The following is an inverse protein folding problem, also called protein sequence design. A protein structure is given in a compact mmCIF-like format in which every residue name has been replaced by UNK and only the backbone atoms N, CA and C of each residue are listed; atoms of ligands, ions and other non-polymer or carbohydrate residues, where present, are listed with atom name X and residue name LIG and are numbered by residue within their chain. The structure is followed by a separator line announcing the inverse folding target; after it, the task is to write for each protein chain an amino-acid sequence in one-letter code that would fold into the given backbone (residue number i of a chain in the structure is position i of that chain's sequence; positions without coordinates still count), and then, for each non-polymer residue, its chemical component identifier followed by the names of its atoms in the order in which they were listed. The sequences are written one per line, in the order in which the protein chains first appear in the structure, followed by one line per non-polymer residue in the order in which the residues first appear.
data_IF_595105957067
#
_entry.id   IF_595105957067
#
_cell.length_a   1.000
_cell.length_b   1.000
_cell.length_c   1.000
_cell.angle_alpha   90.00
_cell.angle_beta   90.00
_cell.angle_gamma   90.00
#
_symmetry.space_group_name_H-M   'P 1'
#
loop_
_entity.id
_entity.type
_entity.pdbx_description
1 polymer ?
#
# COMPACT_ATOMS: atom_id res chain seq x y z
N UNK A 1 -68.31 -59.30 -7.61
CA UNK A 1 -66.89 -59.54 -7.53
C UNK A 1 -66.03 -58.75 -7.48
N UNK A 2 -65.89 -58.24 -6.09
CA UNK A 2 -65.37 -56.87 -5.84
C UNK A 2 -64.58 -56.33 -6.45
N UNK A 3 -64.83 -54.81 -7.24
CA UNK A 3 -63.57 -54.07 -7.50
C UNK A 3 -63.27 -53.14 -6.78
N UNK A 4 -62.86 -53.73 -6.11
CA UNK A 4 -61.96 -52.40 -4.84
C UNK A 4 -61.09 -51.32 -5.68
N UNK A 5 -61.15 -50.18 -5.34
CA UNK A 5 -60.44 -49.17 -5.64
C UNK A 5 -58.94 -49.37 -5.51
N UNK A 6 -58.03 -49.22 -6.15
CA UNK A 6 -56.82 -48.99 -5.16
C UNK A 6 -56.48 -47.89 -5.24
N UNK A 7 -56.66 -46.99 -3.90
CA UNK A 7 -56.30 -45.76 -3.79
C UNK A 7 -55.00 -45.99 -3.12
N UNK A 8 -54.06 -45.65 -3.79
CA UNK A 8 -52.45 -45.24 -3.36
C UNK A 8 -52.38 -43.86 -2.88
N UNK A 9 -51.85 -44.00 -1.17
CA UNK A 9 -51.57 -42.72 -0.91
C UNK A 9 -50.31 -41.62 -1.89
N UNK A 10 -50.81 -40.42 -1.93
CA UNK A 10 -49.65 -39.75 -2.38
C UNK A 10 -48.24 -39.80 -2.06
N UNK A 11 -47.21 -40.47 -2.60
CA UNK A 11 -45.97 -40.37 -1.82
C UNK A 11 -45.47 -41.67 -1.57
N UNK A 12 -46.18 -43.14 -2.25
CA UNK A 12 -45.95 -44.44 -2.42
C UNK A 12 -45.31 -44.94 -3.87
N UNK A 13 -44.12 -45.40 -4.68
CA UNK A 13 -43.97 -45.93 -5.43
C UNK A 13 -45.07 -47.22 -5.37
N UNK A 14 -45.57 -47.79 -6.81
CA UNK A 14 -46.12 -48.96 -6.34
C UNK A 14 -44.59 -50.25 -6.56
N UNK A 15 -45.10 -51.08 -5.79
CA UNK A 15 -44.46 -52.57 -5.45
C UNK A 15 -43.92 -52.96 -6.79
N UNK A 16 -44.93 -52.93 -8.12
CA UNK A 16 -44.86 -53.60 -9.44
C UNK A 16 -43.68 -51.73 -10.49
N UNK A 17 -43.74 -51.37 -9.89
CA UNK A 17 -42.69 -49.78 -10.67
C UNK A 17 -41.61 -50.93 -11.19
N UNK A 18 -40.62 -51.26 -12.70
CA UNK A 18 -40.20 -51.84 -12.86
C UNK A 18 -38.88 -51.18 -12.25
N UNK A 19 -37.81 -51.55 -11.88
CA UNK A 19 -36.40 -51.24 -11.51
C UNK A 19 -36.00 -50.48 -12.05
N UNK A 20 -35.83 -49.14 -12.65
CA UNK A 20 -35.21 -48.09 -13.12
C UNK A 20 -36.23 -46.66 -13.58
N UNK A 21 -37.40 -46.83 -12.83
CA UNK A 21 -38.29 -46.02 -13.43
C UNK A 21 -37.68 -44.25 -12.62
N UNK A 22 -37.58 -44.60 -11.68
CA UNK A 22 -37.18 -43.51 -10.49
C UNK A 22 -35.65 -42.45 -11.12
N UNK A 23 -35.40 -42.76 -12.13
CA UNK A 23 -34.27 -42.44 -12.78
C UNK A 23 -35.03 -41.23 -13.63
N UNK A 24 -36.13 -41.24 -14.14
CA UNK A 24 -36.85 -40.77 -15.10
C UNK A 24 -37.38 -39.27 -14.36
N UNK A 25 -37.82 -39.49 -13.17
CA UNK A 25 -38.62 -38.25 -11.84
C UNK A 25 -37.66 -37.34 -11.24
N UNK A 26 -36.51 -37.65 -11.10
CA UNK A 26 -35.30 -36.92 -10.50
C UNK A 26 -35.35 -35.66 -11.83
N UNK A 27 -35.36 -34.27 -11.27
CA UNK A 27 -34.91 -33.41 -12.54
C UNK A 27 -33.56 -33.71 -12.44
N UNK A 28 -32.53 -33.73 -13.35
CA UNK A 28 -31.04 -33.81 -13.44
C UNK A 28 -30.78 -32.24 -12.48
N UNK A 29 -30.65 -32.24 -11.26
CA UNK A 29 -30.30 -31.00 -10.49
C UNK A 29 -29.12 -30.41 -11.49
N UNK A 30 -29.22 -29.16 -11.43
CA UNK A 30 -28.34 -28.40 -12.46
C UNK A 30 -27.04 -28.99 -11.69
N UNK A 31 -26.01 -29.22 -12.00
CA UNK A 31 -24.45 -29.27 -11.23
C UNK A 31 -24.42 -28.03 -10.62
N UNK A 32 -23.67 -28.06 -9.44
CA UNK A 32 -23.10 -26.85 -8.88
C UNK A 32 -22.09 -25.84 -9.70
N UNK A 33 -21.54 -26.67 -11.07
CA UNK A 33 -20.98 -25.55 -11.62
C UNK A 33 -22.18 -24.87 -12.93
N UNK A 34 -22.99 -25.88 -12.95
CA UNK A 34 -23.91 -24.91 -13.96
C UNK A 34 -25.17 -23.87 -13.45
N UNK A 35 -25.54 -24.43 -11.88
CA UNK A 35 -25.83 -23.54 -11.23
C UNK A 35 -25.18 -22.07 -10.78
N UNK A 36 -23.79 -22.44 -10.63
CA UNK A 36 -22.72 -21.53 -10.58
C UNK A 36 -22.43 -20.39 -12.25
N UNK A 37 -22.19 -20.63 -12.60
CA UNK A 37 -22.65 -20.74 -14.10
C UNK A 37 -23.85 -19.56 -14.18
N UNK A 38 -25.07 -20.01 -13.96
CA UNK A 38 -26.14 -19.57 -14.46
C UNK A 38 -26.48 -18.41 -13.37
N UNK A 39 -25.79 -18.10 -12.29
CA UNK A 39 -26.06 -16.93 -11.54
C UNK A 39 -24.72 -16.01 -11.70
N UNK A 40 -23.14 -16.48 -12.36
CA UNK A 40 -22.86 -15.58 -12.86
C UNK A 40 -23.20 -14.47 -13.89
N UNK A 41 -23.97 -15.33 -14.74
CA UNK A 41 -24.66 -14.92 -16.16
C UNK A 41 -25.21 -13.45 -15.93
N UNK A 42 -26.23 -14.35 -14.53
CA UNK A 42 -27.44 -13.50 -14.88
C UNK A 42 -27.05 -12.03 -13.75
N UNK A 43 -25.65 -12.43 -12.55
CA UNK A 43 -25.16 -11.02 -12.39
C UNK A 43 -24.41 -10.13 -13.03
N UNK A 44 -23.44 -10.52 -14.22
CA UNK A 44 -22.94 -9.89 -15.05
C UNK A 44 -23.83 -9.17 -15.84
N UNK A 45 -25.18 -9.46 -16.45
CA UNK A 45 -26.20 -8.68 -17.45
C UNK A 45 -26.42 -7.37 -16.27
N UNK A 46 -26.82 -7.61 -15.29
CA UNK A 46 -27.58 -6.31 -14.53
C UNK A 46 -26.24 -5.53 -13.97
N UNK A 47 -24.72 -6.12 -13.65
CA UNK A 47 -23.85 -5.63 -12.70
C UNK A 47 -22.91 -5.14 -13.15
N UNK A 48 -23.32 -5.55 -15.28
CA UNK A 48 -21.32 -5.31 -15.79
C UNK A 48 -21.09 -4.19 -15.46
N UNK A 49 -21.73 -2.96 -15.79
CA UNK A 49 -21.24 -1.55 -15.56
C UNK A 49 -20.39 -1.23 -14.29
N UNK A 50 -21.15 -1.92 -12.86
CA UNK A 50 -20.65 -1.90 -11.71
C UNK A 50 -19.42 -2.73 -11.65
N UNK A 51 -19.34 -3.82 -11.74
CA UNK A 51 -18.07 -4.69 -11.61
C UNK A 51 -16.99 -3.93 -12.49
N UNK A 52 -17.28 -3.30 -13.79
CA UNK A 52 -16.38 -2.84 -14.28
C UNK A 52 -15.84 -1.04 -13.40
N UNK A 53 -16.92 -0.59 -13.29
CA UNK A 53 -16.50 1.02 -12.78
C UNK A 53 -15.80 0.38 -11.22
N UNK A 54 -16.27 -0.39 -10.31
CA UNK A 54 -15.40 -0.80 -9.32
C UNK A 54 -14.31 -1.83 -9.06
N UNK A 55 -13.96 -2.43 -10.11
CA UNK A 55 -12.60 -3.23 -11.20
C UNK A 55 -12.06 -2.20 -11.12
N UNK A 56 -12.32 -0.87 -11.94
CA UNK A 56 -11.39 0.55 -11.99
C UNK A 56 -10.63 1.46 -10.74
N UNK A 57 -12.07 1.11 -9.95
CA UNK A 57 -11.40 2.09 -9.50
C UNK A 57 -10.71 1.33 -8.13
N UNK A 58 -10.50 0.15 -7.87
CA UNK A 58 -9.71 -0.68 -7.08
C UNK A 58 -8.44 -0.78 -8.01
N UNK A 59 -8.38 -0.82 -8.92
CA UNK A 59 -6.99 -0.60 -9.53
C UNK A 59 -6.19 0.48 -9.38
N UNK A 60 -7.11 1.75 -9.59
CA UNK A 60 -6.56 2.72 -9.01
C UNK A 60 -6.10 3.40 -8.07
N UNK A 61 -6.97 2.50 -7.08
CA UNK A 61 -6.47 2.81 -5.39
C UNK A 61 -5.05 1.44 -4.98
N UNK A 62 -5.17 0.86 -5.46
CA UNK A 62 -4.01 0.10 -5.73
C UNK A 62 -2.82 0.44 -5.66
N UNK A 63 -2.85 1.43 -7.28
CA UNK A 63 -1.81 2.19 -8.07
C UNK A 63 -1.51 3.36 -7.19
N UNK A 64 -2.27 4.08 -6.27
CA UNK A 64 -2.12 4.94 -5.51
C UNK A 64 -1.13 4.83 -4.03
N UNK A 65 -1.70 3.49 -3.73
CA UNK A 65 -1.17 2.82 -2.74
C UNK A 65 -0.16 2.45 -2.76
N UNK A 66 0.05 1.99 -3.69
CA UNK A 66 1.90 1.20 -4.25
C UNK A 66 2.56 2.40 -4.33
N UNK A 67 2.15 3.56 -4.99
CA UNK A 67 2.78 4.77 -5.22
C UNK A 67 2.92 5.56 -3.86
N UNK A 68 2.32 5.50 -2.89
CA UNK A 68 1.79 6.23 -2.13
C UNK A 68 3.31 5.58 -0.66
N UNK A 69 3.05 4.09 -1.02
CA UNK A 69 3.88 2.91 -0.41
C UNK A 69 5.48 3.40 -0.79
N UNK A 70 5.94 3.25 -2.09
CA UNK A 70 7.30 3.54 -2.46
C UNK A 70 7.69 4.63 -1.96
N UNK A 71 6.74 5.95 -1.97
CA UNK A 71 8.04 7.09 -1.22
C UNK A 71 7.37 7.64 -0.15
N UNK A 72 7.03 6.72 0.61
CA UNK A 72 6.34 7.29 1.82
C UNK A 72 6.99 7.68 2.92
N UNK A 73 8.05 7.33 3.21
CA UNK A 73 9.25 7.74 4.03
C UNK A 73 9.94 9.46 3.55
N UNK A 74 10.23 9.62 1.91
CA UNK A 74 10.64 10.43 1.51
C UNK A 74 9.70 11.68 2.07
N UNK A 75 8.12 11.21 1.27
CA UNK A 75 7.39 12.52 1.74
C UNK A 75 7.57 12.67 3.45
N UNK A 76 7.35 11.64 4.23
CA UNK A 76 7.73 12.06 5.52
C UNK A 76 8.47 13.10 6.34
N UNK A 77 9.75 12.81 5.73
CA UNK A 77 10.81 13.23 6.30
C UNK A 77 10.81 14.73 5.02
N UNK A 78 10.42 15.29 4.18
CA UNK A 78 10.02 15.96 3.60
C UNK A 78 8.99 16.93 4.27
N UNK A 79 8.22 16.47 4.53
CA UNK A 79 6.96 17.31 5.50
C UNK A 79 7.82 17.45 6.80
N UNK A 80 8.39 16.67 7.69
CA UNK A 80 9.33 17.31 9.36
C UNK A 80 9.98 18.11 8.53
N UNK A 81 10.96 17.95 7.98
CA UNK A 81 11.75 19.62 6.91
C UNK A 81 11.12 20.34 7.05
N UNK A 82 10.00 20.65 6.21
CA UNK A 82 9.04 22.24 5.54
C UNK A 82 8.14 22.37 7.00
N UNK A 83 7.95 21.66 8.11
CA UNK A 83 7.51 21.72 9.93
C UNK A 83 8.72 22.73 10.70
N UNK A 84 9.59 21.71 10.04
CA UNK A 84 10.56 21.66 11.19
C UNK A 84 11.38 23.90 10.58
N UNK A 85 10.95 23.90 9.39
CA UNK A 85 11.37 25.35 8.94
C UNK A 85 10.03 26.25 8.95
N UNK A 86 9.08 25.75 9.26
CA UNK A 86 8.04 26.84 9.63
C UNK A 86 8.34 27.03 10.95
N UNK A 87 8.35 26.25 11.97
CA UNK A 87 8.76 26.67 13.30
C UNK A 87 9.81 27.56 13.48
N UNK A 88 11.04 27.23 12.98
CA UNK A 88 12.44 28.68 12.82
C UNK A 88 11.80 29.68 12.25
N UNK A 89 10.94 29.76 11.36
CA UNK A 89 10.12 30.78 10.81
C UNK A 89 9.28 31.52 11.85
N UNK A 90 8.36 30.86 12.82
CA UNK A 90 7.30 31.41 13.80
C UNK A 90 7.65 31.72 14.82
N UNK A 91 9.31 31.13 15.31
CA UNK A 91 9.84 31.16 16.20
C UNK A 91 11.38 31.28 16.39
N UNK A 92 12.10 32.63 16.05
CA UNK A 92 13.44 32.85 15.86
C UNK A 92 14.03 32.89 17.09
N UNK A 93 13.46 33.18 17.98
CA UNK A 93 14.31 33.05 19.11
C UNK A 93 13.76 31.82 20.10
N UNK A 94 14.02 30.78 19.80
CA UNK A 94 13.84 29.62 19.96
C UNK A 94 15.30 28.59 20.08
N UNK A 95 15.79 28.34 20.83
CA UNK A 95 17.02 27.47 20.78
C UNK A 95 17.13 26.43 19.22
N UNK A 96 17.62 26.14 18.57
CA UNK A 96 17.52 24.97 17.79
C UNK A 96 17.75 24.07 17.89
N UNK A 97 18.40 23.90 19.56
CA UNK A 97 18.43 22.30 19.75
C UNK A 97 17.39 21.12 19.60
N UNK A 98 15.83 21.48 19.85
CA UNK A 98 14.71 20.46 20.04
C UNK A 98 14.58 20.68 18.10
N UNK A 99 15.10 21.21 17.36
CA UNK A 99 14.92 21.26 15.85
C UNK A 99 16.26 20.26 15.65
N UNK A 100 17.01 20.13 15.94
CA UNK A 100 18.24 19.18 15.88
C UNK A 100 18.12 17.86 16.21
N UNK A 101 17.29 17.50 17.18
CA UNK A 101 17.06 16.24 18.00
C UNK A 101 15.96 15.99 16.81
N UNK A 102 14.59 16.63 16.51
CA UNK A 102 13.74 16.26 16.10
C UNK A 102 13.86 16.03 14.50
N UNK A 103 15.12 15.98 14.00
CA UNK A 103 15.72 16.31 12.38
C UNK A 103 16.46 14.92 12.46
N UNK A 104 17.61 14.69 13.90
CA UNK A 104 17.67 13.04 13.54
C UNK A 104 16.58 12.40 13.72
N UNK A 105 16.51 12.25 14.90
CA UNK A 105 14.63 11.48 14.85
C UNK A 105 14.50 10.96 13.47
N UNK A 106 13.98 12.26 12.44
CA UNK A 106 13.47 12.13 11.19
C UNK A 106 14.07 11.03 10.25
N UNK A 107 15.67 11.83 10.47
CA UNK A 107 16.97 11.13 9.46
C UNK A 107 16.60 9.35 9.76
N UNK A 108 16.85 8.88 11.27
CA UNK A 108 17.30 7.76 11.49
C UNK A 108 15.65 6.99 11.00
N UNK A 109 14.42 7.47 10.84
CA UNK A 109 13.46 6.46 10.33
C UNK A 109 13.54 7.01 8.64
N UNK A 110 14.08 7.84 8.30
CA UNK A 110 14.09 7.84 6.92
C UNK A 110 15.30 6.94 6.21
N UNK A 111 16.15 6.69 7.25
CA UNK A 111 17.11 5.56 6.79
C UNK A 111 17.33 4.65 7.00
N UNK A 112 16.04 3.93 8.07
CA UNK A 112 16.07 2.75 8.82
C UNK A 112 15.81 1.67 7.71
N UNK A 113 15.89 0.57 7.95
CA UNK A 113 16.21 -0.69 7.06
C UNK A 113 14.94 -1.23 7.31
N UNK A 114 13.54 -1.64 6.51
CA UNK A 114 12.54 -2.21 7.11
C UNK A 114 11.89 -3.24 8.37
N UNK A 115 12.87 -3.67 8.78
CA UNK A 115 13.11 -4.58 9.42
C UNK A 115 13.30 -4.73 11.22
N UNK A 116 14.47 -3.35 11.08
CA UNK A 116 14.95 -3.11 12.11
C UNK A 116 14.33 -2.40 13.36
N UNK A 117 14.35 -2.87 14.42
CA UNK A 117 13.44 -2.40 15.87
C UNK A 117 14.22 -0.98 16.35
N UNK A 118 12.99 -0.34 16.49
CA UNK A 118 12.63 0.90 17.16
C UNK A 118 13.76 1.91 18.43
N UNK A 119 15.09 1.57 17.36
CA UNK A 119 16.01 2.01 18.63
C UNK A 119 17.45 2.29 17.83
N UNK A 120 17.74 2.22 16.77
CA UNK A 120 18.48 2.35 16.08
C UNK A 120 19.27 3.32 15.94
N UNK A 121 20.43 4.63 16.40
CA UNK A 121 20.75 5.82 16.37
C UNK A 121 21.34 5.47 14.68
N UNK A 122 21.51 6.25 13.70
CA UNK A 122 21.76 7.07 12.55
C UNK A 122 22.95 6.40 12.29
N UNK A 123 23.24 5.39 11.18
CA UNK A 123 24.08 4.93 10.56
C UNK A 123 25.11 5.51 9.66
N UNK A 124 26.09 6.41 10.02
CA UNK A 124 26.70 7.03 9.43
C UNK A 124 27.13 6.81 8.33
N UNK A 125 27.93 5.54 8.52
CA UNK A 125 29.06 4.66 7.63
C UNK A 125 27.84 4.22 6.55
N UNK A 126 26.77 3.85 6.47
CA UNK A 126 25.94 3.42 5.51
C UNK A 126 25.42 4.44 4.82
N UNK A 127 25.78 5.54 5.04
CA UNK A 127 24.83 6.64 4.14
C UNK A 127 25.94 7.11 2.72
N UNK A 128 25.02 7.44 1.97
CA UNK A 128 25.53 7.99 0.55
C UNK A 128 26.39 8.87 0.82
N UNK A 129 27.31 9.67 0.26
CA UNK A 129 28.43 10.72 0.36
C UNK A 129 27.82 11.96 0.51
N UNK A 130 26.76 12.36 -0.17
CA UNK A 130 25.87 13.44 0.07
C UNK A 130 25.13 13.59 1.32
N UNK A 131 24.29 12.32 1.27
CA UNK A 131 24.02 12.60 2.86
C UNK A 131 24.67 12.52 3.92
N UNK A 132 25.42 11.94 4.02
CA UNK A 132 26.84 11.88 5.12
C UNK A 132 27.53 13.24 5.64
N UNK A 133 27.50 14.61 4.12
CA UNK A 133 28.18 15.45 4.51
C UNK A 133 26.84 16.48 5.09
N UNK A 134 25.72 16.27 4.63
CA UNK A 134 24.57 17.00 5.12
C UNK A 134 24.44 16.12 6.65
N UNK A 135 24.75 15.48 7.44
CA UNK A 135 24.46 14.80 8.60
C UNK A 135 25.72 15.19 9.55
N UNK A 136 26.89 15.21 8.56
CA UNK A 136 27.83 15.51 9.61
C UNK A 136 27.65 17.29 9.95
N UNK A 137 26.83 18.07 8.77
CA UNK A 137 26.72 19.35 9.24
C UNK A 137 26.03 19.56 9.98
N UNK A 138 24.85 18.70 10.20
CA UNK A 138 23.74 18.62 11.59
C UNK A 138 24.56 18.09 13.03
N UNK A 139 25.75 17.60 12.88
CA UNK A 139 26.20 16.88 14.37
C UNK A 139 26.78 18.32 14.62
N UNK A 140 27.93 19.46 13.86
CA UNK A 140 28.29 20.09 14.03
C UNK A 140 27.63 21.30 14.35
N UNK A 141 25.93 21.35 13.90
CA UNK A 141 25.15 22.58 14.56
C UNK A 141 24.55 22.19 15.72
N UNK A 142 24.57 20.98 16.01
CA UNK A 142 23.47 20.24 16.98
C UNK A 142 24.89 20.53 18.11
N UNK A 143 26.00 20.18 18.29
CA UNK A 143 27.28 19.91 19.30
C UNK A 143 28.28 21.04 19.50
N UNK A 144 28.23 21.72 18.11
CA UNK A 144 29.32 22.42 17.97
C UNK A 144 28.92 24.52 18.82
N UNK A 145 29.52 25.21 18.50
CA UNK A 145 29.14 26.55 19.24
C UNK A 145 27.54 27.00 18.56
N UNK A 146 27.27 28.08 19.19
CA UNK A 146 25.87 28.37 18.94
C UNK A 146 25.92 28.81 17.27
N UNK A 147 24.96 28.02 16.59
CA UNK A 147 24.67 28.98 15.22
C UNK A 147 24.30 29.04 14.60
N UNK A 148 24.35 30.36 13.99
CA UNK A 148 22.97 31.56 13.45
C UNK A 148 22.01 30.47 13.59
N UNK A 149 20.94 31.35 13.10
CA UNK A 149 19.27 31.00 12.05
C UNK A 149 19.30 30.30 11.13
N UNK A 150 19.95 31.29 10.09
CA UNK A 150 20.37 30.77 8.78
C UNK A 150 20.98 29.82 8.52
N UNK A 151 22.13 29.22 9.83
CA UNK A 151 22.90 27.65 9.08
C UNK A 151 21.81 26.63 9.25
N UNK A 152 20.89 26.97 9.98
CA UNK A 152 19.86 25.51 10.25
C UNK A 152 18.98 26.24 9.16
N UNK A 153 18.84 26.69 8.92
CA UNK A 153 17.50 26.97 7.15
C UNK A 153 18.40 26.45 6.25
N UNK A 154 19.88 27.00 6.41
CA UNK A 154 20.36 26.44 4.75
C UNK A 154 20.85 24.89 4.54
N UNK A 155 21.24 23.91 6.33
CA UNK A 155 21.21 22.80 6.28
C UNK A 155 19.35 22.33 5.65
N UNK A 156 18.58 22.64 6.58
CA UNK A 156 16.94 21.99 5.91
C UNK A 156 16.93 22.05 4.91
N UNK A 157 17.28 23.31 4.12
CA UNK A 157 17.16 23.71 2.37
C UNK A 157 18.03 22.21 1.83
N UNK A 158 19.03 22.49 1.94
CA UNK A 158 20.08 20.96 1.24
C UNK A 158 19.45 20.15 1.39
N UNK A 159 19.17 19.66 3.01
CA UNK A 159 18.08 18.38 2.97
C UNK A 159 17.13 18.04 1.93
N UNK A 160 16.61 19.16 1.93
CA UNK A 160 14.99 18.93 0.99
C UNK A 160 15.57 18.36 -0.08
N UNK A 161 16.26 19.31 -0.77
CA UNK A 161 17.17 18.94 -2.47
C UNK A 161 17.07 17.91 -2.53
N UNK A 162 18.14 17.42 -1.54
CA UNK A 162 19.02 15.78 -1.34
C UNK A 162 17.80 14.80 -1.46
N UNK A 163 16.67 14.69 -0.71
CA UNK A 163 15.38 14.27 -0.74
C UNK A 163 15.34 14.04 -1.77
N UNK A 164 14.51 15.24 -2.59
CA UNK A 164 14.18 15.41 -3.78
C UNK A 164 14.59 14.48 -5.08
N UNK A 165 16.11 15.10 -5.13
CA UNK A 165 16.91 14.36 -5.87
C UNK A 165 17.02 12.87 -5.89
N UNK A 166 16.88 12.27 -4.69
CA UNK A 166 16.90 10.86 -4.49
C UNK A 166 15.43 10.62 -4.44
N UNK A 167 14.22 10.88 -4.82
CA UNK A 167 13.19 10.27 -5.20
C UNK A 167 13.00 10.44 -6.75
N UNK A 168 13.52 11.72 -7.27
CA UNK A 168 13.34 11.74 -8.74
C UNK A 168 14.71 10.33 -9.25
N UNK A 169 15.41 10.08 -8.95
CA UNK A 169 16.39 8.96 -9.23
C UNK A 169 15.85 7.73 -9.21
N UNK A 170 15.26 7.43 -7.82
CA UNK A 170 14.34 6.43 -8.08
C UNK A 170 12.88 6.48 -8.69
N UNK A 171 12.41 7.42 -8.94
CA UNK A 171 11.30 7.60 -9.96
C UNK A 171 11.62 7.50 -11.43
N UNK A 172 12.83 7.90 -12.20
CA UNK A 172 13.44 7.74 -13.16
C UNK A 172 13.21 6.03 -13.44
N UNK A 173 12.80 5.32 -14.26
CA UNK A 173 12.97 3.87 -15.03
C UNK A 173 14.40 3.93 -15.47
N UNK A 174 15.25 2.90 -14.90
CA UNK A 174 16.45 3.11 -15.71
C UNK A 174 16.57 2.17 -17.21
N UNK A 175 15.96 3.30 -17.90
CA UNK A 175 15.94 3.31 -19.38
C UNK A 175 17.44 3.14 -19.85
N UNK A 176 18.84 3.33 -19.49
CA UNK A 176 19.92 3.53 -19.97
C UNK A 176 20.56 2.08 -19.60
N UNK A 177 20.28 0.95 -19.33
CA UNK A 177 21.01 0.00 -19.14
C UNK A 177 21.09 -1.29 -20.43
N UNK A 178 20.74 -0.90 -21.56
CA UNK A 178 21.30 -1.83 -22.42
C UNK A 178 22.65 -1.48 -23.26
N UNK A 179 23.60 -2.37 -22.78
CA UNK A 179 25.25 -2.32 -22.88
C UNK A 179 25.47 -2.94 -24.64
N UNK A 180 25.55 -2.14 -25.02
CA UNK A 180 26.22 -2.76 -26.59
C UNK A 180 27.40 -3.67 -26.91
N UNK A 181 27.11 -5.07 -26.88
CA UNK A 181 27.88 -5.86 -27.07
C UNK A 181 29.17 -5.67 -28.15
#
# INVERSE_FOLDING_TARGET
MNQGALIHPPGGLPDSAPKGLVDVWMPNTPSAALQAKALLSHAFEHHALGIVFWGLLLCVLIGLAIWFWRDWRGRLLRWQIRRLQHLLRRHPDQAPEPVGAALTWALSRYFQPGNFKARSALNRSALRPDWRALVLRLDILRFGPKAAHEDWFALLRAMQECSRRNATAAAAPQVNRVKPS
#
